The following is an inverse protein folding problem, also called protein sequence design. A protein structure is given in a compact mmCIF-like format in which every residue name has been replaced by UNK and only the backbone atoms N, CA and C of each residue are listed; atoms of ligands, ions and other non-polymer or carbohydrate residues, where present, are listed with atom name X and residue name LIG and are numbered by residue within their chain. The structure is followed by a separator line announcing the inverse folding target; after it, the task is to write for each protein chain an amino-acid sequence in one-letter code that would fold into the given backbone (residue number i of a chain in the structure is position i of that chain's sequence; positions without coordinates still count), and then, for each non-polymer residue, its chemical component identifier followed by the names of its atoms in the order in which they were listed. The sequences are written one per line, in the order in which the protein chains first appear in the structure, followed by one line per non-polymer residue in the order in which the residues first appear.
data_IF_980971284747
#
_entry.id   IF_980971284747
#
_cell.length_a   1.000
_cell.length_b   1.000
_cell.length_c   1.000
_cell.angle_alpha   90.00
_cell.angle_beta   90.00
_cell.angle_gamma   90.00
#
_symmetry.space_group_name_H-M   'P 1'
#
loop_
_entity.id
_entity.type
_entity.pdbx_description
1 polymer ?
#
# COMPACT_ATOMS: atom_id res chain seq x y z
N UNK A 1 -7.41 17.63 -39.76
CA UNK A 1 -7.04 17.37 -38.20
C UNK A 1 -8.55 17.14 -37.71
N UNK A 2 -8.59 16.17 -36.84
CA UNK A 2 -9.34 15.89 -36.51
C UNK A 2 -10.02 17.51 -35.07
N UNK A 3 -11.35 17.45 -34.84
CA UNK A 3 -11.49 18.65 -33.80
C UNK A 3 -10.68 18.36 -32.65
N UNK A 4 -10.76 17.19 -32.06
CA UNK A 4 -10.37 17.51 -30.80
C UNK A 4 -8.60 17.10 -30.87
N UNK A 5 -7.66 17.65 -32.26
CA UNK A 5 -6.60 17.39 -32.23
C UNK A 5 -6.49 19.06 -32.14
N UNK A 6 -7.12 19.67 -32.30
CA UNK A 6 -6.96 21.69 -32.60
C UNK A 6 -7.42 21.67 -30.82
N UNK A 7 -5.98 22.64 -30.43
CA UNK A 7 -6.16 23.62 -29.10
C UNK A 7 -7.16 24.15 -29.33
N UNK A 8 -8.04 24.99 -29.91
CA UNK A 8 -8.57 26.29 -29.92
C UNK A 8 -10.05 25.35 -29.70
N UNK A 9 -10.31 24.45 -30.24
CA UNK A 9 -11.83 23.39 -30.46
C UNK A 9 -11.41 22.98 -28.86
N UNK A 10 -10.20 22.45 -28.30
CA UNK A 10 -10.14 21.64 -27.44
C UNK A 10 -10.42 23.04 -25.82
N UNK A 11 -9.82 24.69 -25.99
CA UNK A 11 -10.05 25.21 -24.78
C UNK A 11 -11.12 26.06 -25.26
N UNK A 12 -12.31 25.92 -26.09
CA UNK A 12 -13.24 27.17 -26.56
C UNK A 12 -13.75 27.78 -25.88
N UNK A 13 -13.52 27.51 -24.11
CA UNK A 13 -14.57 27.97 -23.32
C UNK A 13 -13.39 29.07 -22.41
N UNK A 14 -12.01 28.86 -23.26
CA UNK A 14 -10.94 30.54 -22.49
C UNK A 14 -9.91 29.71 -23.96
N UNK A 15 -9.58 30.36 -24.95
CA UNK A 15 -8.45 30.37 -25.83
C UNK A 15 -7.02 30.68 -24.69
N UNK A 16 -6.98 31.54 -23.92
CA UNK A 16 -5.73 32.11 -23.41
C UNK A 16 -5.45 31.49 -22.00
N UNK A 17 -6.62 30.15 -21.49
CA UNK A 17 -6.25 29.46 -20.89
C UNK A 17 -4.94 29.12 -19.85
N UNK A 18 -4.43 29.65 -18.55
CA UNK A 18 -3.39 29.09 -17.73
C UNK A 18 -3.58 28.82 -16.22
N UNK A 19 -3.37 27.98 -16.11
CA UNK A 19 -3.59 26.98 -14.54
C UNK A 19 -3.44 27.75 -13.62
N UNK A 20 -4.59 28.21 -12.41
CA UNK A 20 -4.19 29.15 -11.52
C UNK A 20 -3.27 28.71 -10.58
N UNK A 21 -2.04 29.40 -10.21
CA UNK A 21 -1.47 29.36 -9.37
C UNK A 21 -1.59 28.22 -8.20
N UNK A 22 -2.59 28.33 -8.11
CA UNK A 22 -3.25 27.60 -6.65
C UNK A 22 -3.29 26.19 -7.08
N UNK A 23 -3.73 25.75 -8.18
CA UNK A 23 -3.80 24.25 -8.95
C UNK A 23 -2.19 24.01 -8.90
N UNK A 24 -1.11 25.28 -9.80
CA UNK A 24 0.27 24.49 -9.81
C UNK A 24 0.98 24.10 -8.44
N UNK A 25 0.92 24.85 -7.37
CA UNK A 25 0.96 24.99 -5.99
C UNK A 25 0.54 23.52 -5.64
N UNK A 26 -0.66 22.99 -5.64
CA UNK A 26 -1.22 22.06 -4.94
C UNK A 26 -0.62 20.60 -5.71
N UNK A 27 -0.26 20.60 -6.98
CA UNK A 27 0.08 19.52 -7.97
C UNK A 27 1.01 19.28 -7.31
N UNK A 28 2.33 20.82 -7.08
CA UNK A 28 3.70 20.22 -7.12
C UNK A 28 3.96 19.61 -5.60
N UNK A 29 3.11 20.58 -4.65
CA UNK A 29 2.70 19.52 -3.35
C UNK A 29 2.40 17.95 -3.14
N UNK A 30 1.28 17.97 -4.33
CA UNK A 30 1.03 16.31 -3.94
C UNK A 30 2.15 15.42 -4.75
N UNK A 31 2.72 16.22 -5.75
CA UNK A 31 3.97 14.82 -6.37
C UNK A 31 5.13 14.71 -5.20
N UNK A 32 5.16 16.05 -4.62
CA UNK A 32 6.38 15.74 -3.20
C UNK A 32 5.94 14.69 -2.39
N UNK A 33 4.63 14.50 -2.14
CA UNK A 33 3.98 13.60 -1.06
C UNK A 33 4.07 12.48 -1.80
N UNK A 34 4.12 12.12 -3.07
CA UNK A 34 3.79 10.84 -4.17
C UNK A 34 5.32 10.51 -4.47
N UNK A 35 6.57 10.80 -3.58
CA UNK A 35 7.74 10.57 -3.52
C UNK A 35 8.22 11.42 -4.94
N UNK A 36 8.01 12.09 -5.54
CA UNK A 36 8.47 12.90 -6.84
C UNK A 36 8.01 12.80 -7.46
N UNK A 37 7.18 11.46 -7.88
CA UNK A 37 6.61 11.14 -9.68
C UNK A 37 4.64 11.21 -9.27
N UNK A 38 4.14 11.79 -10.23
CA UNK A 38 2.60 11.52 -10.24
C UNK A 38 1.98 10.70 -11.40
N UNK A 39 1.03 10.11 -11.12
CA UNK A 39 0.57 9.30 -12.64
C UNK A 39 0.52 10.27 -13.71
N UNK A 40 0.09 11.37 -13.64
CA UNK A 40 0.08 12.27 -14.67
C UNK A 40 1.41 12.13 -15.36
N UNK A 41 2.96 12.18 -14.80
CA UNK A 41 3.91 12.17 -14.51
C UNK A 41 4.30 10.95 -15.92
N UNK A 42 3.93 9.54 -15.56
CA UNK A 42 3.95 8.45 -15.88
C UNK A 42 2.86 8.26 -17.08
N UNK A 43 1.90 8.87 -17.28
CA UNK A 43 1.37 8.96 -18.79
C UNK A 43 1.64 9.58 -19.73
N UNK A 44 2.41 10.67 -18.79
CA UNK A 44 3.10 12.23 -20.30
C UNK A 44 4.52 10.97 -20.69
N UNK A 45 5.18 10.14 -19.53
CA UNK A 45 5.99 9.93 -20.15
C UNK A 45 6.06 8.29 -21.18
N UNK A 46 4.84 7.86 -21.00
CA UNK A 46 4.06 6.40 -22.18
C UNK A 46 4.30 7.19 -23.82
N UNK A 47 3.73 8.75 -23.09
CA UNK A 47 3.61 9.66 -24.72
C UNK A 47 4.81 10.26 -25.34
N UNK A 48 6.08 9.51 -24.75
CA UNK A 48 7.12 9.96 -25.29
C UNK A 48 8.02 11.69 -24.83
N UNK A 49 7.28 12.12 -23.82
CA UNK A 49 7.61 13.20 -23.26
C UNK A 49 9.18 13.93 -22.38
N UNK A 50 9.84 13.89 -22.75
CA UNK A 50 10.76 14.08 -21.83
C UNK A 50 11.29 15.29 -20.39
N UNK A 51 11.74 14.59 -19.55
CA UNK A 51 11.07 15.94 -18.42
C UNK A 51 10.07 16.21 -17.80
N UNK A 52 8.92 15.06 -17.97
CA UNK A 52 7.48 15.56 -17.18
C UNK A 52 7.36 16.34 -16.48
N UNK A 53 8.49 16.66 -15.84
CA UNK A 53 8.18 17.12 -14.34
C UNK A 53 7.96 18.59 -14.60
N UNK A 54 9.18 19.08 -16.04
CA UNK A 54 9.13 20.53 -16.47
C UNK A 54 8.32 21.31 -16.99
N UNK A 55 7.51 20.00 -17.44
CA UNK A 55 6.27 20.08 -18.87
C UNK A 55 5.24 20.45 -18.10
N UNK A 56 4.75 19.53 -16.87
CA UNK A 56 3.49 19.29 -16.24
C UNK A 56 3.91 19.85 -14.49
N UNK A 57 2.76 20.00 -14.50
CA UNK A 57 1.87 21.21 -14.70
C UNK A 57 2.24 22.46 -15.82
N UNK A 58 1.67 23.04 -16.72
CA UNK A 58 2.05 23.68 -17.41
C UNK A 58 1.68 25.23 -17.25
N UNK A 59 2.88 25.94 -16.76
CA UNK A 59 2.91 27.46 -15.47
C UNK A 59 2.64 28.59 -17.21
N UNK A 60 2.62 28.29 -18.11
CA UNK A 60 1.65 30.04 -19.43
C UNK A 60 0.81 28.98 -19.88
N UNK A 61 -0.03 29.70 -20.76
CA UNK A 61 -0.51 29.20 -21.84
C UNK A 61 0.25 28.93 -22.94
N UNK A 62 1.09 29.16 -23.46
CA UNK A 62 2.08 28.74 -24.15
C UNK A 62 2.94 27.34 -23.87
N UNK A 63 3.15 27.43 -22.51
CA UNK A 63 3.41 26.01 -22.35
C UNK A 63 2.57 24.74 -22.40
N UNK A 64 1.50 25.07 -21.69
CA UNK A 64 0.11 24.33 -22.28
C UNK A 64 -0.18 24.00 -24.09
N UNK A 65 -0.33 24.74 -24.35
CA UNK A 65 0.10 24.82 -25.77
C UNK A 65 0.56 23.44 -26.29
N UNK A 66 2.16 23.76 -26.25
CA UNK A 66 3.24 22.78 -26.24
C UNK A 66 2.71 21.80 -25.88
N UNK A 67 2.68 21.64 -24.23
CA UNK A 67 2.06 20.50 -23.85
C UNK A 67 1.11 19.54 -24.85
N UNK A 68 0.20 20.01 -25.49
CA UNK A 68 -1.39 19.69 -25.92
C UNK A 68 -0.70 19.12 -27.43
N UNK A 69 -0.01 19.61 -28.68
CA UNK A 69 1.01 19.41 -29.49
C UNK A 69 1.69 18.62 -29.23
N UNK A 70 2.40 17.98 -28.14
CA UNK A 70 3.54 16.93 -28.00
C UNK A 70 2.58 15.94 -27.75
N UNK A 71 1.29 16.08 -26.77
CA UNK A 71 0.32 14.80 -26.55
C UNK A 71 -0.28 14.43 -28.47
N UNK A 72 -0.94 15.38 -29.03
CA UNK A 72 -1.29 15.43 -30.49
C UNK A 72 -0.19 14.19 -31.13
N UNK A 73 0.82 14.93 -31.29
CA UNK A 73 1.96 14.43 -32.12
C UNK A 73 2.47 13.05 -31.60
N UNK A 74 2.64 12.72 -30.34
CA UNK A 74 2.86 11.46 -30.03
C UNK A 74 2.67 9.96 -30.84
N UNK A 75 3.19 8.89 -30.48
CA UNK A 75 3.36 7.76 -31.39
C UNK A 75 1.81 6.84 -30.88
N UNK A 76 1.32 7.84 -29.90
CA UNK A 76 0.10 6.64 -28.70
C UNK A 76 -0.97 6.52 -29.97
N UNK A 77 -1.81 5.44 -29.69
CA UNK A 77 -3.22 5.56 -30.26
C UNK A 77 -3.84 6.74 -29.79
N UNK A 78 -5.15 6.75 -30.57
CA UNK A 78 -6.27 7.91 -30.54
C UNK A 78 -6.88 8.19 -29.08
N UNK A 79 -7.22 6.81 -28.59
CA UNK A 79 -8.20 7.03 -27.37
C UNK A 79 -6.88 7.29 -25.83
N UNK A 80 -5.34 6.61 -26.17
CA UNK A 80 -4.83 7.29 -25.14
C UNK A 80 -4.69 8.11 -25.29
N UNK A 81 -4.49 8.85 -26.57
CA UNK A 81 -4.24 10.44 -26.70
C UNK A 81 -5.52 11.90 -25.67
N UNK A 82 -6.46 11.10 -26.21
CA UNK A 82 -7.93 12.03 -25.84
C UNK A 82 -7.97 11.53 -24.58
N UNK A 83 -7.48 10.28 -23.76
CA UNK A 83 -7.01 10.22 -22.42
C UNK A 83 -6.11 11.05 -21.83
N UNK A 84 -5.22 11.35 -22.33
CA UNK A 84 -4.41 12.17 -21.34
C UNK A 84 -5.27 13.69 -21.87
N UNK A 85 -5.39 14.44 -22.84
CA UNK A 85 -6.07 15.41 -22.71
C UNK A 85 -6.84 15.45 -22.16
N UNK A 86 -8.31 14.66 -22.00
CA UNK A 86 -9.08 14.54 -20.98
C UNK A 86 -8.18 14.49 -19.35
N UNK A 87 -7.39 14.09 -19.27
CA UNK A 87 -6.63 14.86 -18.34
C UNK A 87 -6.50 16.06 -17.59
N UNK A 88 -6.01 16.55 -18.70
CA UNK A 88 -5.36 17.91 -18.42
C UNK A 88 -6.75 18.97 -18.50
N UNK A 89 -7.83 18.75 -18.68
CA UNK A 89 -8.86 19.31 -18.38
C UNK A 89 -9.54 18.92 -17.70
N UNK A 90 -9.20 17.85 -16.43
CA UNK A 90 -10.31 17.73 -15.13
C UNK A 90 -8.96 18.58 -14.43
N UNK A 91 -7.54 19.00 -14.53
CA UNK A 91 -7.32 20.48 -13.89
C UNK A 91 -8.01 21.54 -14.19
N UNK A 92 -8.93 21.64 -15.03
CA UNK A 92 -9.34 23.32 -15.73
C UNK A 92 -10.24 23.33 -14.35
N UNK A 93 -10.21 24.20 -12.92
CA UNK A 93 -10.99 24.12 -12.00
C UNK A 93 -12.05 25.38 -12.56
N UNK A 94 -12.00 26.26 -13.51
CA UNK A 94 -12.35 27.49 -13.52
C UNK A 94 -13.87 27.09 -14.35
N UNK A 95 -13.58 25.67 -15.26
CA UNK A 95 -14.25 25.40 -16.90
C UNK A 95 -14.58 23.69 -16.27
N UNK A 96 -15.14 22.73 -15.21
CA UNK A 96 -15.53 21.72 -14.53
C UNK A 96 -16.35 20.86 -15.11
N UNK A 97 -17.09 21.29 -16.36
CA UNK A 97 -17.44 20.34 -17.58
C UNK A 97 -16.75 20.45 -18.98
N UNK A 98 -15.50 21.21 -19.05
CA UNK A 98 -14.57 21.05 -20.12
C UNK A 98 -13.93 19.58 -19.85
N UNK A 99 -14.02 18.77 -19.31
CA UNK A 99 -13.28 17.22 -19.71
C UNK A 99 -14.84 16.47 -20.04
N UNK A 100 -15.96 16.70 -19.31
CA UNK A 100 -16.77 15.97 -20.10
C UNK A 100 -17.35 16.17 -21.44
N UNK A 101 -17.73 17.38 -21.72
CA UNK A 101 -17.94 17.96 -23.14
C UNK A 101 -16.73 17.22 -24.39
N UNK A 102 -15.68 17.34 -23.73
CA UNK A 102 -14.52 17.18 -24.70
C UNK A 102 -14.80 15.17 -24.91
N UNK A 103 -14.91 14.88 -23.89
CA UNK A 103 -14.89 13.39 -23.87
C UNK A 103 -16.65 13.23 -24.41
N UNK A 104 -17.08 13.67 -24.47
CA UNK A 104 -18.42 13.09 -25.57
C UNK A 104 -17.98 13.62 -26.69
N UNK A 105 -17.30 14.53 -26.97
CA UNK A 105 -17.09 15.12 -28.34
C UNK A 105 -16.81 13.87 -29.48
N UNK A 106 -15.34 13.90 -28.67
CA UNK A 106 -14.71 12.82 -29.11
C UNK A 106 -14.81 11.28 -28.92
N UNK A 107 -15.97 11.23 -28.28
CA UNK A 107 -16.74 10.03 -28.02
C UNK A 107 -15.71 8.72 -27.27
N UNK A 108 -14.52 9.29 -26.38
CA UNK A 108 -13.81 8.73 -25.44
C UNK A 108 -14.61 7.33 -24.59
N UNK A 109 -14.35 5.94 -25.08
CA UNK A 109 -14.39 5.20 -24.67
C UNK A 109 -14.41 5.33 -22.83
N UNK A 110 -15.92 4.83 -22.03
CA UNK A 110 -16.06 4.83 -20.92
C UNK A 110 -14.46 4.08 -19.94
N UNK A 111 -13.96 3.05 -20.25
CA UNK A 111 -12.60 2.52 -19.64
C UNK A 111 -11.61 3.42 -19.86
N UNK A 112 -11.68 4.34 -20.37
CA UNK A 112 -10.32 4.91 -20.67
C UNK A 112 -10.91 6.31 -19.16
N UNK A 113 -11.77 6.89 -19.71
CA UNK A 113 -12.49 7.77 -18.54
C UNK A 113 -12.05 7.28 -17.50
N UNK A 114 -12.80 6.11 -16.81
CA UNK A 114 -12.97 5.84 -15.65
C UNK A 114 -11.26 5.44 -15.09
N UNK A 115 -10.10 4.67 -15.92
CA UNK A 115 -9.14 5.06 -15.64
C UNK A 115 -8.44 6.21 -14.99
N UNK A 116 -8.83 7.78 -16.07
CA UNK A 116 -8.00 8.55 -16.13
C UNK A 116 -8.65 9.39 -15.12
N UNK A 117 -10.56 9.22 -14.75
CA UNK A 117 -10.54 9.50 -13.15
C UNK A 117 -9.90 8.79 -12.15
N UNK A 118 -9.88 7.60 -11.82
CA UNK A 118 -8.84 7.15 -10.89
C UNK A 118 -7.73 7.39 -10.80
N UNK A 119 -6.53 7.52 -11.55
CA UNK A 119 -5.78 8.16 -11.77
C UNK A 119 -5.45 9.34 -11.43
N UNK A 120 -6.44 10.45 -11.63
CA UNK A 120 -6.31 11.82 -11.43
C UNK A 120 -6.89 12.02 -9.96
N UNK A 121 -7.66 11.41 -9.46
CA UNK A 121 -8.35 11.58 -7.71
C UNK A 121 -6.93 10.62 -7.18
N UNK A 122 -6.13 10.37 -7.54
CA UNK A 122 -4.77 9.21 -6.80
C UNK A 122 -3.79 10.65 -6.51
N UNK A 123 -3.46 11.49 -7.99
CA UNK A 123 -2.52 12.13 -7.65
C UNK A 123 -3.14 13.40 -7.25
N UNK A 124 -4.85 13.43 -6.58
CA UNK A 124 -4.70 14.31 -5.75
C UNK A 124 -4.87 14.13 -4.20
N UNK A 125 -4.45 13.05 -4.09
CA UNK A 125 -4.47 12.35 -2.99
C UNK A 125 -5.66 11.62 -2.19
N UNK A 126 -6.59 11.22 -3.23
CA UNK A 126 -8.14 11.20 -3.16
C UNK A 126 -8.31 9.75 -2.74
N UNK A 127 -7.89 8.60 -1.86
CA UNK A 127 -7.63 7.84 -2.21
C UNK A 127 -8.67 6.98 -2.34
N UNK A 128 -9.57 7.10 -1.69
CA UNK A 128 -11.03 6.53 -1.52
C UNK A 128 -12.12 6.39 -3.21
N UNK A 129 -12.21 7.54 -3.54
CA UNK A 129 -12.28 8.00 -4.73
C UNK A 129 -11.78 7.16 -6.07
N UNK A 130 -10.56 7.24 -5.65
CA UNK A 130 -9.66 6.71 -6.73
C UNK A 130 -10.21 5.23 -7.06
N UNK A 131 -9.90 4.38 -5.58
CA UNK A 131 -10.51 3.08 -5.87
C UNK A 131 -11.83 2.71 -6.40
N UNK A 132 -12.95 3.61 -6.18
CA UNK A 132 -14.44 3.68 -6.95
C UNK A 132 -14.12 3.45 -8.34
N UNK A 133 -13.03 4.41 -8.74
CA UNK A 133 -13.26 4.27 -10.78
C UNK A 133 -11.81 3.14 -10.77
N UNK A 134 -11.18 2.82 -9.98
CA UNK A 134 -9.74 1.83 -10.64
C UNK A 134 -10.47 0.00 -10.35
N UNK A 135 -11.18 0.12 -9.45
CA UNK A 135 -11.54 -1.10 -8.99
C UNK A 135 -12.64 -1.61 -10.32
N UNK A 136 -13.09 -1.00 -11.18
CA UNK A 136 -13.99 -1.56 -12.12
C UNK A 136 -13.06 -2.45 -12.69
N UNK A 137 -13.90 -3.65 -12.85
CA UNK A 137 -13.48 -5.09 -13.65
C UNK A 137 -13.20 -5.26 -15.40
N UNK A 138 -13.81 -3.74 -15.83
CA UNK A 138 -13.60 -3.83 -17.25
C UNK A 138 -12.25 -3.16 -17.43
N UNK A 139 -11.75 -2.63 -16.55
CA UNK A 139 -10.36 -1.87 -16.74
C UNK A 139 -9.23 -2.93 -17.04
N UNK A 140 -8.19 -2.73 -17.99
CA UNK A 140 -6.91 -3.56 -17.42
C UNK A 140 -6.01 -2.59 -16.99
N UNK A 141 -5.43 -3.38 -15.55
CA UNK A 141 -5.14 -2.83 -14.87
C UNK A 141 -3.56 -2.08 -14.75
N UNK A 142 -3.37 -0.51 -15.40
CA UNK A 142 -2.22 0.01 -16.08
C UNK A 142 -1.56 0.59 -14.52
N UNK A 143 -0.09 0.24 -14.70
CA UNK A 143 0.63 0.46 -13.06
C UNK A 143 0.11 -0.03 -11.73
N UNK A 144 -0.19 -1.12 -11.95
CA UNK A 144 -1.18 -2.26 -10.71
C UNK A 144 0.27 -1.73 -9.16
N UNK A 145 1.26 -2.08 -9.82
CA UNK A 145 2.14 -2.03 -8.84
C UNK A 145 2.14 -0.57 -8.07
N UNK A 146 2.34 0.14 -8.79
CA UNK A 146 2.63 1.95 -8.56
C UNK A 146 1.60 2.28 -7.85
N UNK A 147 0.14 2.36 -8.22
CA UNK A 147 -1.17 2.16 -7.49
C UNK A 147 -1.16 1.58 -6.25
N UNK A 148 -0.44 0.06 -5.60
CA UNK A 148 -0.97 -0.32 -4.59
C UNK A 148 0.14 0.28 -3.94
N UNK A 149 1.69 0.53 -4.28
CA UNK A 149 2.02 0.98 -3.82
C UNK A 149 2.30 2.03 -3.07
N UNK A 150 1.36 3.39 -3.53
CA UNK A 150 1.13 4.87 -3.35
C UNK A 150 0.06 4.61 -1.87
N UNK A 151 -0.98 3.45 -2.23
CA UNK A 151 -2.00 3.19 -1.54
C UNK A 151 -1.02 2.56 -0.07
N UNK A 152 -0.22 2.01 0.06
CA UNK A 152 0.68 1.68 1.27
C UNK A 152 1.25 2.68 1.88
N UNK A 153 1.50 3.85 1.22
CA UNK A 153 2.29 5.26 2.23
C UNK A 153 1.68 5.63 3.35
N UNK A 154 1.76 4.99 4.43
CA UNK A 154 1.17 5.71 5.57
C UNK A 154 1.22 7.06 5.92
N UNK A 155 2.40 7.94 5.62
CA UNK A 155 2.90 9.16 5.64
C UNK A 155 1.59 10.36 4.69
N UNK A 156 0.56 9.83 4.30
CA UNK A 156 0.28 10.66 2.92
C UNK A 156 -1.41 10.69 3.99
N UNK A 157 -1.90 11.46 3.03
CA UNK A 157 -3.09 12.17 4.23
C UNK A 157 -4.23 11.05 4.04
N UNK A 158 -5.24 11.10 4.87
CA UNK A 158 -6.43 10.00 4.31
C UNK A 158 -5.84 8.21 3.90
N UNK A 159 -4.80 8.28 4.77
CA UNK A 159 -4.42 6.75 4.01
C UNK A 159 -5.34 5.50 5.09
N UNK A 160 -5.32 4.22 4.38
CA UNK A 160 -6.51 3.62 5.07
C UNK A 160 -5.97 2.26 4.29
N UNK A 161 -5.32 1.28 5.46
CA UNK A 161 -4.87 0.16 4.88
C UNK A 161 -6.19 -0.91 4.16
N UNK A 162 -7.13 -0.28 4.30
CA UNK A 162 -8.30 -1.56 3.95
C UNK A 162 -8.48 -1.06 2.05
N UNK A 163 -7.82 0.25 1.96
CA UNK A 163 -8.01 0.96 0.39
C UNK A 163 -6.94 -0.28 -0.61
N UNK A 164 -5.97 -0.10 0.33
CA UNK A 164 -4.55 -0.77 -0.50
C UNK A 164 -5.10 -2.40 -0.64
N UNK A 165 -5.44 -3.25 0.70
CA UNK A 165 -6.27 -4.16 0.51
C UNK A 165 -7.28 -4.56 -0.66
N UNK A 166 -7.89 -3.78 -0.60
CA UNK A 166 -9.33 -3.56 -1.41
C UNK A 166 -8.44 -4.03 -2.83
N UNK A 167 -7.74 -2.50 -3.12
CA UNK A 167 -7.24 -2.81 -4.29
C UNK A 167 -6.46 -4.20 -4.76
N UNK A 168 -5.94 -4.91 -3.56
CA UNK A 168 -5.05 -6.05 -3.88
C UNK A 168 -5.58 -6.65 -4.60
N UNK A 169 -7.10 -7.07 -3.79
CA UNK A 169 -7.73 -8.25 -3.84
C UNK A 169 -8.77 -8.15 -4.97
N UNK A 170 -8.97 -6.95 -5.80
CA UNK A 170 -9.63 -6.72 -7.30
C UNK A 170 -8.82 -6.79 -8.26
N UNK A 171 -7.80 -5.74 -8.12
CA UNK A 171 -6.75 -5.42 -9.25
C UNK A 171 -5.76 -6.49 -9.53
N UNK A 172 -5.73 -7.29 -8.47
CA UNK A 172 -4.25 -8.24 -8.55
C UNK A 172 -3.33 -8.25 -8.88
N UNK A 173 -2.43 -6.40 -8.25
CA UNK A 173 -0.90 -6.77 -8.91
C UNK A 173 0.12 -7.23 -8.68
N UNK A 174 1.04 -7.39 -9.28
CA UNK A 174 1.59 -8.84 -9.84
C UNK A 174 2.94 -8.99 -8.46
N UNK A 175 2.94 -7.44 -7.59
CA UNK A 175 4.46 -7.50 -6.62
C UNK A 175 5.58 -7.73 -7.24
N UNK A 176 5.52 -6.76 -8.04
CA UNK A 176 7.04 -7.26 -9.44
C UNK A 176 7.84 -6.67 -8.40
N UNK A 177 7.84 -5.99 -7.50
CA UNK A 177 9.23 -5.64 -7.27
C UNK A 177 9.60 -6.00 -5.82
N UNK A 178 10.68 -6.06 -4.70
CA UNK A 178 10.64 -5.92 -3.03
C UNK A 178 10.37 -4.91 -2.36
N UNK A 179 10.45 -3.29 -3.44
CA UNK A 179 9.94 -2.43 -2.57
C UNK A 179 8.23 -2.43 -2.40
N UNK A 180 7.72 -2.75 -3.21
CA UNK A 180 5.89 -2.88 -3.32
C UNK A 180 5.45 -3.90 -2.55
N UNK A 181 6.14 -5.46 -2.30
CA UNK A 181 5.94 -6.47 -1.97
C UNK A 181 6.09 -5.80 -0.26
N UNK A 182 6.98 -5.59 -0.22
CA UNK A 182 7.80 -5.51 1.44
C UNK A 182 6.54 -4.03 1.67
N UNK A 183 6.08 -3.33 1.06
CA UNK A 183 5.45 -2.03 1.50
C UNK A 183 4.26 -2.51 1.81
N UNK A 184 3.65 -3.26 0.87
CA UNK A 184 2.16 -4.23 0.88
C UNK A 184 2.47 -5.12 1.96
N UNK A 185 3.34 -6.01 2.54
CA UNK A 185 3.57 -6.66 3.64
C UNK A 185 3.12 -6.14 5.28
N UNK A 186 3.67 -5.10 4.97
CA UNK A 186 3.46 -3.90 6.04
C UNK A 186 2.36 -3.45 6.56
N UNK A 187 1.69 -3.34 4.99
CA UNK A 187 0.07 -2.98 5.31
C UNK A 187 -0.73 -4.03 6.08
N UNK A 188 -0.64 -5.56 5.71
CA UNK A 188 -1.02 -6.69 5.84
C UNK A 188 -0.81 -7.13 7.48
N UNK A 189 0.43 -6.62 7.89
CA UNK A 189 0.70 -6.47 9.48
C UNK A 189 -0.41 -5.31 10.02
N UNK A 190 -0.21 -4.36 9.71
CA UNK A 190 -0.56 -3.60 10.48
C UNK A 190 -2.27 -3.64 10.38
N UNK A 191 -2.75 -4.27 9.04
CA UNK A 191 -3.92 -4.61 9.69
C UNK A 191 -4.33 -5.80 10.14
N UNK A 192 -4.08 -7.17 9.88
CA UNK A 192 -4.51 -7.75 10.28
C UNK A 192 -2.76 -9.12 10.17
N UNK A 193 -2.66 -9.73 11.30
CA UNK A 193 -1.85 -10.67 12.00
C UNK A 193 -1.75 -11.76 11.02
N UNK A 194 -2.99 -12.14 11.00
CA UNK A 194 -3.26 -13.60 10.41
C UNK A 194 -3.28 -13.78 9.19
N UNK A 195 -3.18 -12.54 8.04
CA UNK A 195 -3.44 -12.31 6.67
C UNK A 195 -1.87 -12.46 6.61
N UNK A 196 -1.22 -11.36 7.42
CA UNK A 196 0.61 -11.35 6.89
C UNK A 196 1.21 -12.72 7.25
N UNK A 197 0.64 -13.45 8.16
CA UNK A 197 1.06 -14.93 8.29
C UNK A 197 0.63 -15.92 6.93
N UNK A 198 -0.84 -15.70 6.77
CA UNK A 198 -0.79 -16.96 5.50
C UNK A 198 -0.07 -16.06 4.00
N UNK A 199 0.05 -14.82 3.92
CA UNK A 199 0.96 -14.67 3.35
C UNK A 199 2.26 -14.91 2.63
N UNK A 200 3.14 -15.10 4.13
CA UNK A 200 4.42 -15.37 4.15
C UNK A 200 4.56 -17.23 3.58
N UNK A 201 3.11 -17.59 3.63
CA UNK A 201 3.25 -19.43 3.15
C UNK A 201 3.20 -19.27 1.77
N UNK A 202 2.74 -18.12 0.72
CA UNK A 202 3.15 -18.17 -0.37
C UNK A 202 4.34 -18.26 -1.07
N UNK A 203 5.21 -17.87 -0.46
CA UNK A 203 6.50 -17.84 -0.98
C UNK A 203 7.48 -19.01 -0.66
N UNK A 204 8.68 -19.02 -1.45
CA UNK A 204 9.84 -19.89 -0.79
C UNK A 204 10.21 -19.73 0.50
N UNK A 205 10.77 -20.81 1.16
CA UNK A 205 11.52 -20.50 2.44
C UNK A 205 12.35 -19.64 3.25
N UNK A 206 12.81 -19.50 1.95
CA UNK A 206 13.80 -18.15 2.20
C UNK A 206 12.94 -16.51 2.50
N UNK A 207 12.10 -16.31 1.44
CA UNK A 207 11.09 -15.27 1.05
C UNK A 207 10.15 -15.43 2.48
N UNK A 208 9.56 -17.00 2.61
CA UNK A 208 8.60 -17.38 3.68
C UNK A 208 9.44 -16.96 4.86
N UNK A 209 10.29 -17.17 5.20
CA UNK A 209 11.17 -17.14 7.13
C UNK A 209 11.81 -15.76 7.17
N UNK A 210 12.13 -14.41 5.83
CA UNK A 210 12.87 -13.22 5.93
C UNK A 210 11.38 -12.45 6.33
N UNK A 211 10.10 -12.89 6.01
CA UNK A 211 8.55 -12.34 5.76
C UNK A 211 8.17 -12.47 7.23
N UNK A 212 7.63 -13.85 7.90
CA UNK A 212 7.70 -14.07 9.01
C UNK A 212 8.39 -13.56 10.26
N UNK A 213 10.06 -13.84 10.24
CA UNK A 213 10.80 -13.24 11.25
C UNK A 213 10.09 -11.19 11.49
N UNK A 214 9.51 -10.55 9.91
CA UNK A 214 9.46 -9.17 9.68
C UNK A 214 7.97 -9.24 10.70
N UNK A 215 7.24 -10.05 10.42
CA UNK A 215 5.81 -9.94 11.40
C UNK A 215 6.43 -10.52 12.92
N UNK A 216 6.52 -11.45 12.95
CA UNK A 216 7.24 -11.42 14.33
C UNK A 216 7.58 -10.16 15.08
N UNK A 217 8.90 -9.29 14.65
CA UNK A 217 9.51 -7.88 14.94
C UNK A 217 8.24 -6.67 14.73
N UNK A 218 7.67 -6.69 13.77
CA UNK A 218 6.44 -6.26 13.66
C UNK A 218 5.45 -5.79 14.83
N UNK A 219 5.29 -6.63 15.64
CA UNK A 219 3.92 -7.22 16.83
C UNK A 219 4.71 -6.46 17.66
N UNK A 220 5.63 -7.04 18.12
CA UNK A 220 7.11 -6.42 19.13
C UNK A 220 7.41 -5.19 19.34
N UNK A 221 7.54 -4.42 18.00
CA UNK A 221 8.27 -2.92 17.71
C UNK A 221 6.48 -1.88 17.81
N UNK A 222 5.48 -2.84 17.81
CA UNK A 222 4.05 -2.24 18.05
C UNK A 222 4.16 -1.35 19.56
N UNK A 223 4.16 -0.05 19.51
CA UNK A 223 3.55 0.72 21.16
C UNK A 223 3.41 -0.32 21.83
N UNK A 224 3.38 -0.25 23.35
CA UNK A 224 2.89 -0.78 24.52
C UNK A 224 1.43 -0.08 24.59
N UNK A 225 0.54 -1.09 25.17
CA UNK A 225 -0.57 -0.99 24.59
C UNK A 225 -1.80 -1.52 24.51
N UNK A 226 -2.89 -2.29 24.38
CA UNK A 226 -3.96 -2.65 23.86
C UNK A 226 -3.59 -3.67 22.33
N UNK A 227 -3.39 -2.72 21.65
CA UNK A 227 -3.29 -2.69 20.30
C UNK A 227 -2.31 -4.08 20.27
N UNK A 228 -1.04 -3.83 20.66
CA UNK A 228 0.39 -4.80 20.78
C UNK A 228 -0.29 -5.91 21.74
N UNK A 229 -1.09 -5.92 22.29
CA UNK A 229 -1.48 -7.31 23.37
C UNK A 229 -2.46 -8.18 22.49
N UNK A 230 -3.40 -7.22 21.43
CA UNK A 230 -3.87 -7.95 20.94
C UNK A 230 -3.22 -8.65 19.52
N UNK A 231 -2.46 -8.24 19.32
CA UNK A 231 -1.97 -9.04 18.05
C UNK A 231 -0.47 -9.66 18.74
N UNK A 232 -0.24 -9.48 19.99
CA UNK A 232 0.81 -10.64 20.54
C UNK A 232 -0.15 -12.26 20.88
N UNK A 233 -1.22 -11.84 20.85
CA UNK A 233 -2.28 -13.11 21.43
C UNK A 233 -2.63 -13.65 20.10
N UNK A 234 -2.81 -12.69 19.18
CA UNK A 234 -3.17 -13.48 17.63
C UNK A 234 -1.69 -14.03 17.32
N UNK A 235 -0.70 -13.40 17.18
CA UNK A 235 0.50 -14.24 16.65
C UNK A 235 0.88 -15.16 17.42
N UNK A 236 0.65 -15.02 19.05
CA UNK A 236 0.66 -16.66 19.76
C UNK A 236 -0.47 -17.58 19.36
N UNK A 237 -1.51 -17.21 18.73
CA UNK A 237 -2.49 -18.16 17.97
C UNK A 237 -2.30 -18.51 16.77
N UNK A 238 -1.44 -18.40 15.68
CA UNK A 238 -1.38 -18.87 15.13
C UNK A 238 -0.76 -20.22 14.55
N UNK A 239 -1.24 -20.87 13.43
CA UNK A 239 -1.02 -22.77 13.13
C UNK A 239 0.25 -22.07 12.55
N UNK A 240 1.44 -22.51 13.51
CA UNK A 240 2.64 -22.54 13.20
C UNK A 240 3.52 -24.01 12.37
N UNK A 241 4.09 -23.95 11.46
CA UNK A 241 4.79 -25.57 10.81
C UNK A 241 5.73 -25.09 12.01
N UNK A 242 6.72 -26.72 11.83
CA UNK A 242 7.89 -27.14 12.80
C UNK A 242 8.81 -26.00 12.32
N UNK A 243 9.11 -25.34 10.73
CA UNK A 243 10.16 -24.55 11.07
C UNK A 243 9.96 -23.32 11.48
N UNK A 244 8.07 -22.93 11.34
CA UNK A 244 7.94 -21.38 11.71
C UNK A 244 8.10 -21.26 13.36
N UNK A 245 7.90 -22.59 13.86
CA UNK A 245 8.04 -22.58 15.46
C UNK A 245 9.46 -22.36 15.95
N UNK A 246 10.57 -23.06 14.90
CA UNK A 246 11.68 -22.97 15.37
C UNK A 246 12.28 -21.32 14.83
N UNK A 247 11.67 -20.76 13.79
CA UNK A 247 11.98 -19.56 13.43
C UNK A 247 11.30 -18.59 14.59
N UNK A 248 10.03 -18.56 14.95
CA UNK A 248 9.49 -17.81 15.82
C UNK A 248 10.37 -17.51 16.97
N UNK A 249 10.76 -18.67 17.79
CA UNK A 249 11.81 -18.55 19.07
C UNK A 249 13.02 -18.05 18.42
N UNK A 250 13.86 -18.49 17.21
CA UNK A 250 14.84 -17.68 17.35
C UNK A 250 15.13 -16.57 17.28
N UNK A 251 14.26 -15.74 16.35
CA UNK A 251 13.23 -14.27 16.35
C UNK A 251 13.68 -13.51 17.44
N UNK A 252 12.81 -14.68 18.13
CA UNK A 252 12.83 -13.99 19.92
C UNK A 252 13.56 -13.72 20.90
N UNK A 253 14.26 -14.60 21.31
CA UNK A 253 15.58 -15.25 22.17
C UNK A 253 16.92 -14.79 21.39
N UNK A 254 17.10 -14.81 19.85
CA UNK A 254 18.24 -14.86 19.51
C UNK A 254 18.56 -13.50 18.45
N UNK A 255 17.56 -13.58 17.76
CA UNK A 255 17.41 -12.66 16.67
C UNK A 255 16.95 -11.20 16.67
N UNK A 256 16.03 -10.56 15.65
CA UNK A 256 16.07 -9.18 15.66
C UNK A 256 14.91 -8.45 16.96
N UNK A 257 14.03 -10.21 17.08
CA UNK A 257 13.16 -9.07 18.46
C UNK A 257 13.32 -9.57 19.62
N UNK A 258 15.01 -10.13 20.18
CA UNK A 258 15.37 -10.38 21.24
C UNK A 258 15.57 -9.06 22.54
N UNK A 259 15.42 -8.11 22.10
CA UNK A 259 15.68 -6.49 22.88
C UNK A 259 14.23 -6.17 23.40
N UNK A 260 13.12 -6.30 22.38
CA UNK A 260 12.20 -5.90 22.41
C UNK A 260 11.10 -6.47 23.79
N UNK A 261 10.41 -5.48 24.33
CA UNK A 261 9.72 -5.37 25.40
C UNK A 261 8.92 -6.63 24.86
N UNK A 262 8.77 -7.70 25.89
CA UNK A 262 7.56 -9.02 26.28
C UNK A 262 8.19 -9.92 25.12
N UNK A 263 9.24 -9.60 24.76
CA UNK A 263 9.56 -11.10 23.59
C UNK A 263 9.48 -12.54 24.54
N UNK A 264 10.62 -12.59 25.53
CA UNK A 264 10.22 -13.95 26.33
C UNK A 264 8.97 -14.19 26.99
N UNK A 265 8.60 -13.44 27.05
CA UNK A 265 7.00 -13.50 27.50
C UNK A 265 5.86 -14.56 26.82
N UNK A 266 6.47 -13.71 25.02
CA UNK A 266 5.31 -14.20 23.91
C UNK A 266 5.76 -15.66 23.54
N UNK A 267 7.13 -16.05 23.88
CA UNK A 267 8.10 -17.51 23.81
C UNK A 267 6.93 -17.78 24.85
N UNK A 268 7.18 -17.83 26.22
CA UNK A 268 6.24 -18.51 27.09
C UNK A 268 4.90 -19.08 26.62
N UNK A 269 4.61 -17.81 26.62
CA UNK A 269 2.88 -18.05 26.23
C UNK A 269 2.94 -19.04 24.58
N UNK A 270 3.40 -18.75 23.80
CA UNK A 270 3.60 -19.59 23.07
C UNK A 270 3.93 -21.15 23.45
N UNK A 271 4.60 -21.49 23.98
CA UNK A 271 4.66 -22.80 24.65
C UNK A 271 3.62 -23.58 25.40
N UNK A 272 3.29 -22.41 25.86
CA UNK A 272 2.44 -22.91 27.36
C UNK A 272 1.09 -23.23 26.56
N UNK A 273 0.43 -22.57 25.43
CA UNK A 273 -0.10 -22.55 24.43
C UNK A 273 -0.38 -24.06 23.28
N UNK A 274 0.98 -24.02 23.39
CA UNK A 274 0.78 -25.56 22.36
C UNK A 274 1.44 -26.86 23.36
N UNK A 275 1.52 -26.56 24.58
CA UNK A 275 1.85 -27.25 25.88
C UNK A 275 3.80 -28.03 25.72
N UNK A 276 4.74 -27.45 24.74
CA UNK A 276 5.71 -28.09 24.80
C UNK A 276 6.56 -26.80 25.99
N UNK A 277 6.42 -27.43 27.37
CA UNK A 277 7.17 -27.01 28.31
C UNK A 277 8.35 -27.61 28.87
N UNK A 278 8.51 -28.79 27.59
CA UNK A 278 10.28 -29.09 27.83
C UNK A 278 11.29 -28.49 27.51
N UNK A 279 11.98 -28.55 28.08
CA UNK A 279 13.63 -28.34 27.15
C UNK A 279 13.32 -26.86 26.88
N UNK A 280 13.09 -25.86 28.17
CA UNK A 280 12.99 -24.40 28.04
C UNK A 280 14.65 -24.28 28.91
N UNK A 281 14.77 -23.28 27.92
CA UNK A 281 16.47 -22.46 27.97
C UNK A 281 16.32 -22.15 29.40
N UNK A 282 17.49 -22.04 29.92
CA UNK A 282 17.98 -20.91 31.29
C UNK A 282 17.16 -19.52 31.34
N UNK A 283 17.31 -19.03 30.02
CA UNK A 283 16.54 -17.68 29.33
C UNK A 283 14.88 -17.49 29.98
N UNK A 284 14.68 -18.96 29.58
CA UNK A 284 12.92 -18.85 29.70
C UNK A 284 12.64 -19.07 31.26
N UNK A 285 13.76 -20.56 31.51
CA UNK A 285 13.54 -20.68 32.95
C UNK A 285 13.49 -19.78 34.07
N UNK A 286 14.46 -18.55 33.97
CA UNK A 286 14.57 -18.26 34.83
C UNK A 286 13.44 -16.37 34.69
N UNK A 287 12.66 -16.28 33.86
CA UNK A 287 11.29 -15.75 33.69
C UNK A 287 10.79 -15.64 35.21
N UNK A 288 10.76 -15.11 36.65
CA UNK A 288 10.44 -15.08 37.02
C UNK A 288 10.04 -13.82 37.91
N UNK A 289 8.42 -13.29 37.44
CA UNK A 289 8.03 -12.03 37.50
C UNK A 289 7.48 -11.36 38.67
N UNK A 290 6.73 -10.84 39.37
CA UNK A 290 6.15 -10.16 39.90
C UNK A 290 4.11 -10.58 39.30
N UNK A 291 3.64 -11.37 40.48
CA UNK A 291 2.84 -11.62 40.00
C UNK A 291 1.54 -10.51 39.81
N UNK A 292 0.69 -11.15 38.54
CA UNK A 292 0.01 -10.32 38.05
C UNK A 292 -1.68 -10.85 38.51
N UNK A 293 -2.78 -10.72 39.12
CA UNK A 293 -3.77 -11.06 39.59
C UNK A 293 -3.59 -12.84 40.44
N UNK A 294 -2.43 -12.08 41.38
CA UNK A 294 -2.01 -13.79 41.62
C UNK A 294 -1.26 -15.01 40.94
N UNK A 295 -1.39 -14.72 39.75
CA UNK A 295 -0.16 -15.31 38.75
C UNK A 295 1.42 -15.15 38.01
N UNK A 296 2.02 -15.69 38.24
CA UNK A 296 3.28 -15.28 37.63
C UNK A 296 3.42 -16.47 36.55
N UNK A 297 4.21 -16.73 35.91
CA UNK A 297 5.37 -17.43 34.76
C UNK A 297 5.69 -19.23 35.99
N UNK A 298 6.13 -18.97 36.80
CA UNK A 298 6.36 -19.56 38.44
C UNK A 298 5.27 -20.48 38.73
N UNK A 299 4.48 -19.96 39.05
CA UNK A 299 3.23 -20.62 39.23
C UNK A 299 2.12 -21.30 37.92
N UNK A 300 2.54 -20.78 36.61
CA UNK A 300 1.84 -21.08 35.46
C UNK A 300 2.53 -22.61 35.65
N UNK A 301 3.91 -22.81 35.53
CA UNK A 301 4.48 -23.81 35.27
C UNK A 301 4.62 -24.68 35.99
N UNK A 302 4.61 -24.67 37.20
CA UNK A 302 3.67 -25.31 38.26
C UNK A 302 2.82 -26.75 38.25
N UNK A 303 1.64 -25.21 37.62
CA UNK A 303 0.36 -26.05 37.61
C UNK A 303 0.49 -26.77 36.35
N UNK A 304 1.01 -26.50 35.07
CA UNK A 304 1.18 -27.50 34.22
C UNK A 304 1.76 -28.88 34.27
N UNK A 305 2.61 -28.93 34.83
CA UNK A 305 4.02 -29.87 34.93
C UNK A 305 2.86 -30.93 36.25
N UNK A 306 2.06 -30.65 37.45
CA UNK A 306 1.38 -31.29 37.95
C UNK A 306 0.40 -31.55 36.80
N UNK A 307 -0.10 -31.08 35.81
CA UNK A 307 -1.04 -31.78 34.93
C UNK A 307 -1.08 -32.91 34.02
N UNK A 308 0.28 -32.89 33.61
CA UNK A 308 0.82 -33.71 32.75
C UNK A 308 1.28 -34.80 33.67
N UNK A 309 1.53 -34.93 35.05
CA UNK A 309 2.36 -36.02 35.62
C UNK A 309 0.80 -36.90 35.88
N UNK A 310 -0.46 -35.98 36.09
CA UNK A 310 -1.44 -36.76 36.15
C UNK A 310 -2.47 -37.65 35.07
N UNK A 311 -2.01 -36.72 33.59
CA UNK A 311 -2.44 -37.61 32.65
C UNK A 311 -1.32 -37.39 31.60
N UNK A 312 -0.34 -38.75 32.01
CA UNK A 312 0.43 -38.67 30.34
C UNK A 312 -0.20 -39.52 29.30
N UNK A 313 0.05 -38.12 28.29
CA UNK A 313 -0.20 -39.07 26.68
C UNK A 313 0.32 -39.99 26.46
#
# INVERSE_FOLDING_TARGET
MAQWEDFSHIFSFNKKYSYDTKVVDQIISNRKALENQLFADRLLALAGIKGVTKVYPPKTNGDLRSLIEHIVSSELDIHHKQALIYYILKDCRSAPDAAAHFAQDCHLPEKYRLFIEGLWNLDRLEFRRAIEFLAEPSLIPTFPDEILYVLTLSQLPKHDDSLAIAYYLTAAPPLATEKVQRAFFDTLCRSNVTEAFYFTRKYDELQRRSYFEQLVEFVHKTPAGQTRSKRAMELVGLPLGEDEEEWFEETLLHGGAKSFPGAKDTVMMRRLATGQMSGLGTELESLGGKKVDGLNWDTLRESMRQTQNVYPS
#
